data_IF_621822709987
#
_entry.id   IF_621822709987
#
_cell.length_a   1.000
_cell.length_b   1.000
_cell.length_c   1.000
_cell.angle_alpha   90.00
_cell.angle_beta   90.00
_cell.angle_gamma   90.00
#
_symmetry.space_group_name_H-M   'P 1'
#
loop_
_entity.id
_entity.type
_entity.pdbx_description
1 polymer ?
#
# COMPACT_ATOMS: atom_id res chain seq x y z
N UNK A 1 48.91 11.91 -11.18
CA UNK A 1 47.96 11.57 -11.47
C UNK A 1 46.40 12.24 -10.83
N UNK A 2 45.55 12.93 -11.49
CA UNK A 2 44.22 13.42 -11.07
C UNK A 2 43.38 12.04 -10.93
N UNK A 3 42.56 12.44 -10.13
CA UNK A 3 41.91 11.67 -9.23
C UNK A 3 40.45 11.57 -9.56
N UNK A 4 39.72 11.01 -10.22
CA UNK A 4 38.60 11.48 -10.44
C UNK A 4 37.22 10.94 -9.63
N UNK A 5 36.11 11.23 -9.58
CA UNK A 5 35.16 10.34 -8.62
C UNK A 5 34.49 9.35 -8.76
N UNK A 6 34.48 8.89 -10.20
CA UNK A 6 34.51 7.73 -10.56
C UNK A 6 35.77 6.64 -10.55
N UNK A 7 36.71 6.92 -10.16
CA UNK A 7 37.89 6.17 -10.32
C UNK A 7 37.89 4.59 -9.38
N UNK A 8 37.26 5.31 -8.23
CA UNK A 8 37.11 3.75 -7.23
C UNK A 8 36.06 2.85 -7.85
N UNK A 9 35.15 3.30 -9.01
CA UNK A 9 34.14 2.04 -9.50
C UNK A 9 34.88 1.69 -10.52
N UNK A 10 35.50 2.32 -11.51
CA UNK A 10 36.41 2.26 -12.63
C UNK A 10 37.58 1.18 -12.05
N UNK A 11 38.42 1.25 -10.85
CA UNK A 11 39.38 0.38 -10.78
C UNK A 11 38.83 -1.52 -10.68
N UNK A 12 36.85 -1.45 -10.51
CA UNK A 12 36.37 -3.11 -10.84
C UNK A 12 36.63 -3.14 -12.64
N UNK A 13 37.06 -2.27 -13.27
CA UNK A 13 37.42 -2.79 -15.00
C UNK A 13 38.59 -4.00 -14.73
N UNK A 14 39.33 -3.74 -14.01
CA UNK A 14 40.35 -5.55 -13.86
C UNK A 14 39.92 -6.55 -13.90
N UNK A 15 38.56 -6.79 -13.08
CA UNK A 15 37.91 -7.96 -12.73
C UNK A 15 36.87 -8.29 -13.67
N UNK A 16 37.02 -7.49 -14.66
CA UNK A 16 35.75 -7.09 -15.56
C UNK A 16 36.02 -7.98 -17.32
N UNK A 17 34.97 -8.63 -17.57
CA UNK A 17 35.52 -8.78 -19.10
C UNK A 17 35.57 -7.64 -19.89
N UNK A 18 34.93 -6.76 -20.20
CA UNK A 18 34.36 -5.53 -20.99
C UNK A 18 34.97 -4.47 -20.33
N UNK A 19 35.71 -3.29 -20.12
CA UNK A 19 35.63 -2.71 -20.56
C UNK A 19 35.76 -0.68 -21.16
N UNK A 20 34.40 -0.70 -20.44
CA UNK A 20 33.75 0.86 -20.88
C UNK A 20 34.98 2.09 -21.39
N UNK A 21 34.55 3.32 -21.77
CA UNK A 21 35.12 4.17 -21.58
C UNK A 21 35.56 4.93 -19.97
N UNK A 22 36.00 4.75 -19.88
CA UNK A 22 35.69 6.00 -18.56
C UNK A 22 35.94 7.48 -19.32
N UNK A 23 34.53 8.12 -18.43
CA UNK A 23 34.01 8.94 -18.37
C UNK A 23 34.37 10.07 -16.92
N UNK A 24 35.30 11.15 -17.78
CA UNK A 24 36.09 12.16 -16.06
C UNK A 24 34.88 12.76 -15.79
N UNK A 25 34.05 12.98 -16.09
CA UNK A 25 32.72 13.67 -14.88
C UNK A 25 31.97 12.26 -14.77
N UNK A 26 31.70 11.21 -14.63
CA UNK A 26 31.18 10.30 -14.04
C UNK A 26 30.99 9.99 -12.81
N UNK A 27 29.73 10.22 -11.69
CA UNK A 27 30.37 10.11 -10.13
C UNK A 27 30.58 8.46 -10.41
N UNK A 28 30.36 8.12 -9.00
CA UNK A 28 31.35 6.65 -8.38
C UNK A 28 30.05 5.57 -8.81
N UNK A 29 28.90 6.11 -8.60
CA UNK A 29 27.41 5.53 -8.61
C UNK A 29 27.23 5.48 -10.44
N UNK A 30 27.25 6.59 -11.12
CA UNK A 30 27.48 6.09 -12.96
C UNK A 30 28.28 5.56 -13.06
N UNK A 31 29.84 5.65 -13.18
CA UNK A 31 30.59 4.45 -13.09
C UNK A 31 30.41 2.97 -13.12
N UNK A 32 29.78 2.98 -11.32
CA UNK A 32 29.40 1.35 -11.34
C UNK A 32 28.16 0.93 -12.32
N UNK A 33 27.57 1.78 -12.45
CA UNK A 33 26.07 1.72 -13.61
C UNK A 33 26.91 1.34 -14.35
N UNK A 34 27.66 2.08 -15.74
CA UNK A 34 28.27 1.64 -16.71
C UNK A 34 28.41 0.32 -17.16
N UNK A 35 29.70 0.15 -16.10
CA UNK A 35 30.52 -1.26 -15.73
C UNK A 35 29.11 -2.43 -15.80
N UNK A 36 28.15 -2.08 -14.31
CA UNK A 36 27.59 -3.36 -14.40
C UNK A 36 26.67 -3.45 -16.17
N UNK A 37 26.33 -2.25 -16.50
CA UNK A 37 25.75 -2.25 -18.03
C UNK A 37 26.38 -3.21 -19.06
N UNK A 38 27.72 -2.55 -19.40
CA UNK A 38 28.58 -2.46 -20.49
C UNK A 38 28.73 -4.39 -19.90
N UNK A 39 28.97 -5.18 -18.58
CA UNK A 39 29.49 -6.11 -18.45
C UNK A 39 28.24 -7.28 -18.61
N UNK A 40 26.76 -6.76 -18.46
CA UNK A 40 25.68 -7.83 -18.22
C UNK A 40 25.85 -8.30 -17.19
N UNK A 41 26.34 -7.20 -16.20
CA UNK A 41 25.99 -8.30 -15.02
C UNK A 41 25.26 -8.87 -13.94
N UNK A 42 24.30 -9.95 -14.38
CA UNK A 42 23.29 -10.62 -14.00
C UNK A 42 22.46 -9.70 -13.02
N UNK A 43 22.05 -8.61 -13.95
CA UNK A 43 20.83 -7.80 -13.20
C UNK A 43 21.25 -7.03 -11.99
N UNK A 44 22.90 -6.98 -11.00
CA UNK A 44 23.14 -6.45 -10.48
C UNK A 44 22.66 -5.43 -9.92
N UNK A 45 22.52 -4.28 -10.74
CA UNK A 45 22.24 -3.37 -10.36
C UNK A 45 20.40 -3.18 -9.95
N UNK A 46 20.12 -4.07 -10.78
CA UNK A 46 18.33 -3.94 -10.05
C UNK A 46 17.95 -4.50 -8.74
N UNK A 47 18.97 -5.63 -8.68
CA UNK A 47 18.41 -6.40 -7.62
C UNK A 47 19.40 -5.06 -6.25
N UNK A 48 20.20 -4.58 -6.56
CA UNK A 48 21.07 -3.36 -5.70
C UNK A 48 19.84 -1.95 -5.28
N UNK A 49 19.26 -1.99 -5.87
CA UNK A 49 18.14 -1.01 -6.22
C UNK A 49 17.05 -1.59 -4.98
N UNK A 50 16.66 -2.98 -4.55
CA UNK A 50 15.94 -3.33 -4.20
C UNK A 50 15.84 -3.67 -2.86
N UNK A 51 17.52 -3.53 -2.31
CA UNK A 51 17.67 -3.62 -1.28
C UNK A 51 17.31 -2.43 0.24
N UNK A 52 16.83 -2.90 1.36
CA UNK A 52 16.88 -2.11 2.37
C UNK A 52 18.26 -1.82 3.07
N UNK A 53 19.01 -0.25 2.94
CA UNK A 53 19.97 -0.06 3.35
C UNK A 53 19.74 -0.19 5.26
N UNK A 54 20.47 -0.72 5.86
CA UNK A 54 20.58 -1.18 7.60
C UNK A 54 20.35 0.40 7.71
N UNK A 55 20.83 1.47 7.81
CA UNK A 55 21.07 2.93 7.69
C UNK A 55 20.95 3.96 6.56
N UNK A 56 19.76 4.38 6.29
CA UNK A 56 18.91 5.37 5.36
C UNK A 56 20.25 6.17 4.68
N UNK A 57 21.13 6.62 5.57
CA UNK A 57 22.25 7.43 5.48
C UNK A 57 23.73 6.80 4.75
N UNK A 58 23.55 5.50 4.86
CA UNK A 58 24.67 4.44 4.22
C UNK A 58 24.83 4.43 2.92
N UNK A 59 26.09 4.51 2.35
CA UNK A 59 26.30 4.81 0.72
C UNK A 59 25.75 3.66 -0.10
N UNK A 60 25.37 3.74 -1.39
CA UNK A 60 24.65 2.29 -1.97
C UNK A 60 26.40 1.66 -2.42
N UNK A 61 27.19 1.12 -2.03
CA UNK A 61 28.26 0.54 -2.45
C UNK A 61 28.30 -0.56 -0.81
N UNK A 62 27.72 0.00 0.39
CA UNK A 62 28.18 -0.92 1.27
C UNK A 62 26.97 -1.36 1.33
N UNK A 63 26.96 -2.89 0.57
CA UNK A 63 26.01 -3.86 0.12
C UNK A 63 25.26 -4.47 1.64
N UNK A 64 24.61 -3.96 2.47
CA UNK A 64 24.19 -4.71 3.65
C UNK A 64 22.98 -4.74 3.78
N UNK A 65 21.93 -5.50 3.83
CA UNK A 65 20.59 -5.66 3.70
C UNK A 65 19.85 -5.24 5.15
N UNK A 66 18.96 -4.67 5.68
CA UNK A 66 18.18 -5.16 6.45
C UNK A 66 17.78 -6.57 7.17
N UNK A 67 17.35 -7.24 6.02
CA UNK A 67 16.97 -8.48 6.45
C UNK A 67 17.77 -9.83 6.28
N UNK A 68 19.31 -9.23 6.10
CA UNK A 68 20.70 -9.92 5.86
C UNK A 68 20.70 -10.93 4.17
N UNK A 69 19.71 -10.48 3.38
CA UNK A 69 19.61 -11.47 1.73
C UNK A 69 20.92 -10.69 1.63
N UNK A 70 21.34 -11.40 0.56
CA UNK A 70 22.38 -11.20 -0.08
C UNK A 70 21.39 -10.88 -1.84
N UNK A 71 22.61 -9.91 -2.19
CA UNK A 71 22.29 -9.74 -3.69
C UNK A 71 21.86 -10.81 -4.24
N UNK A 72 22.42 -11.65 -4.71
CA UNK A 72 22.40 -12.66 -5.73
C UNK A 72 20.87 -13.57 -4.92
N UNK A 73 20.20 -13.72 -3.42
CA UNK A 73 19.21 -13.77 -3.24
C UNK A 73 17.75 -13.26 -3.77
N UNK A 74 17.78 -11.76 -4.28
CA UNK A 74 16.74 -10.96 -4.93
C UNK A 74 16.49 -11.11 -6.51
N UNK A 75 15.29 -11.98 -6.75
CA UNK A 75 14.89 -11.87 -8.48
C UNK A 75 14.33 -10.45 -8.82
N UNK A 76 14.99 -10.09 -9.53
CA UNK A 76 14.56 -8.49 -10.27
C UNK A 76 13.14 -8.76 -11.37
N UNK A 77 12.53 -8.14 -11.29
CA UNK A 77 10.63 -8.31 -11.64
C UNK A 77 11.29 -6.92 -13.30
N UNK A 78 11.73 -5.91 -12.79
CA UNK A 78 12.21 -4.98 -13.42
C UNK A 78 13.66 -4.86 -14.18
N UNK A 79 13.76 -4.00 -14.90
CA UNK A 79 14.87 -3.84 -15.41
C UNK A 79 15.59 -2.68 -16.06
N UNK A 80 17.18 -1.97 -15.48
CA UNK A 80 17.45 -1.18 -15.70
C UNK A 80 17.28 -0.70 -17.12
N UNK A 81 17.29 -0.01 -18.01
CA UNK A 81 17.22 0.60 -19.28
C UNK A 81 18.11 1.82 -19.71
N UNK A 82 18.48 2.40 -19.00
CA UNK A 82 19.42 3.06 -19.31
C UNK A 82 20.03 4.18 -18.18
N UNK A 83 20.63 5.01 -18.07
CA UNK A 83 21.77 6.42 -16.93
C UNK A 83 20.57 7.70 -17.18
N UNK A 84 20.01 8.09 -16.23
CA UNK A 84 19.39 9.37 -15.94
C UNK A 84 20.09 10.72 -15.90
N UNK A 85 21.30 10.03 -15.42
CA UNK A 85 21.98 11.59 -14.68
C UNK A 85 21.32 12.01 -13.56
N UNK A 86 22.94 12.46 -12.68
CA UNK A 86 22.92 12.98 -11.60
C UNK A 86 22.61 11.87 -10.52
N UNK A 87 23.46 10.40 -10.41
CA UNK A 87 23.43 9.20 -9.48
C UNK A 87 21.90 8.57 -9.95
N UNK A 88 21.15 8.65 -10.75
CA UNK A 88 19.93 7.92 -11.07
C UNK A 88 19.78 6.86 -12.60
N UNK A 89 18.87 6.26 -12.23
CA UNK A 89 18.88 5.24 -13.26
C UNK A 89 17.59 5.51 -14.07
N UNK A 90 17.28 4.39 -14.90
CA UNK A 90 15.82 4.72 -15.68
C UNK A 90 15.40 2.91 -15.94
N UNK A 91 14.53 2.80 -15.14
CA UNK A 91 14.12 1.45 -14.95
C UNK A 91 12.85 1.13 -16.06
N UNK A 92 12.49 -0.16 -16.13
CA UNK A 92 11.48 -0.77 -17.12
C UNK A 92 10.69 -1.99 -16.56
N UNK A 93 9.46 -2.28 -16.57
CA UNK A 93 8.89 -3.44 -15.96
C UNK A 93 8.63 -3.22 -14.98
N UNK A 94 8.85 -2.52 -13.69
CA UNK A 94 8.07 -2.51 -12.35
C UNK A 94 6.68 -2.38 -12.43
N UNK A 95 5.96 -2.90 -11.23
CA UNK A 95 4.62 -2.92 -11.05
C UNK A 95 4.58 -1.43 -10.37
N UNK A 96 3.44 -0.78 -10.61
CA UNK A 96 3.32 0.41 -9.47
C UNK A 96 2.23 0.32 -9.27
N UNK A 97 2.12 1.64 -8.04
CA UNK A 97 0.35 2.18 -7.48
C UNK A 97 0.83 3.45 -6.50
N UNK A 98 -0.24 4.31 -6.80
CA UNK A 98 0.25 5.54 -6.39
C UNK A 98 -0.19 5.42 -4.63
N UNK A 99 0.57 6.34 -4.39
CA UNK A 99 0.02 6.17 -2.72
C UNK A 99 -0.85 7.27 -2.30
N UNK A 100 -2.05 7.45 -1.51
CA UNK A 100 -2.54 8.32 -1.28
C UNK A 100 -2.64 9.20 -0.18
N UNK A 101 -2.58 10.20 0.34
CA UNK A 101 -2.14 11.07 0.87
C UNK A 101 -3.03 11.88 1.29
N UNK A 102 -3.65 12.08 0.53
CA UNK A 102 -5.24 13.05 1.08
C UNK A 102 -6.49 13.02 1.80
N UNK A 103 -6.77 12.05 1.76
CA UNK A 103 -8.34 11.68 2.63
C UNK A 103 -8.00 9.67 2.49
N UNK A 104 -8.48 9.32 3.88
CA UNK A 104 -8.99 8.15 3.96
C UNK A 104 -9.97 8.06 3.14
N UNK A 105 -10.24 7.32 1.95
CA UNK A 105 -12.02 6.81 1.49
C UNK A 105 -12.60 5.72 1.76
N UNK A 106 -13.28 5.72 1.92
CA UNK A 106 -14.61 4.74 2.07
C UNK A 106 -14.08 3.58 1.27
N UNK A 107 -13.62 2.12 1.90
CA UNK A 107 -13.32 1.31 0.25
C UNK A 107 -14.46 0.23 0.57
N UNK A 108 -14.87 0.17 -0.87
CA UNK A 108 -15.88 -1.20 -0.79
C UNK A 108 -15.05 -2.20 -0.67
N UNK A 109 -16.00 -3.02 -0.21
CA UNK A 109 -15.49 -4.68 0.28
C UNK A 109 -16.72 -5.63 -0.38
N UNK A 110 -16.24 -6.50 -1.27
CA UNK A 110 -16.26 -7.82 -1.10
C UNK A 110 -16.98 -8.45 -0.25
N UNK A 111 -18.42 -8.67 0.09
CA UNK A 111 -18.54 -10.20 1.36
C UNK A 111 -18.73 -11.41 0.56
N UNK A 112 -18.12 -12.04 0.85
CA UNK A 112 -18.54 -13.96 0.92
C UNK A 112 -20.05 -14.22 0.79
N UNK A 113 -20.59 -14.75 -0.35
CA UNK A 113 -22.12 -15.12 -0.78
C UNK A 113 -22.33 -16.21 -0.04
N UNK A 114 -23.04 -16.09 1.26
CA UNK A 114 -23.61 -17.09 2.29
C UNK A 114 -25.14 -17.48 1.81
N UNK A 115 -25.72 -18.34 1.60
CA UNK A 115 -27.05 -18.51 1.95
C UNK A 115 -28.02 -17.42 2.88
N UNK A 116 -27.43 -17.44 4.12
CA UNK A 116 -27.90 -16.35 5.16
C UNK A 116 -27.93 -14.78 4.29
N UNK A 117 -26.84 -14.42 3.66
CA UNK A 117 -26.76 -12.94 3.18
C UNK A 117 -27.32 -13.26 2.28
N UNK A 118 -27.57 -14.24 1.43
CA UNK A 118 -28.20 -13.83 -0.16
C UNK A 118 -29.96 -14.18 0.37
N UNK A 119 -30.60 -14.78 1.18
CA UNK A 119 -31.69 -14.42 1.63
C UNK A 119 -32.14 -13.30 2.36
N UNK A 120 -31.21 -12.12 3.45
CA UNK A 120 -31.35 -11.14 3.79
C UNK A 120 -31.49 -10.44 2.88
N UNK A 121 -30.12 -10.59 1.73
CA UNK A 121 -30.46 -8.83 0.37
C UNK A 121 -31.48 -9.76 -0.09
N UNK A 122 -32.21 -10.38 -0.61
CA UNK A 122 -33.61 -10.68 -1.38
C UNK A 122 -34.21 -10.26 -0.66
N UNK A 123 -34.56 -10.57 0.64
CA UNK A 123 -35.93 -10.15 1.63
C UNK A 123 -35.65 -8.64 1.55
N UNK A 124 -34.75 -7.91 1.61
CA UNK A 124 -34.18 -6.18 1.92
C UNK A 124 -34.79 -5.84 0.56
N UNK A 125 -34.73 -6.29 -0.47
CA UNK A 125 -34.08 -5.59 -1.83
C UNK A 125 -36.13 -6.26 -2.98
N UNK A 126 -36.46 -6.73 -1.63
CA UNK A 126 -37.84 -7.01 -1.95
C UNK A 126 -39.28 -6.20 -1.24
N UNK A 127 -38.22 -5.86 -0.32
CA UNK A 127 -39.13 -4.66 0.95
C UNK A 127 -40.32 -3.52 0.06
N UNK A 128 -39.48 -3.13 -0.80
CA UNK A 128 -40.27 -1.87 -1.27
C UNK A 128 -41.20 -2.52 -2.27
N UNK A 129 -41.11 -3.21 -2.98
CA UNK A 129 -42.23 -4.07 -3.06
C UNK A 129 -43.46 -4.80 -2.63
N UNK A 130 -43.45 -5.18 -1.36
CA UNK A 130 -44.24 -5.48 -0.56
C UNK A 130 -44.91 -4.60 0.26
N UNK A 131 -44.50 -3.70 0.12
CA UNK A 131 -45.59 -2.20 0.46
C UNK A 131 -46.15 -1.80 -0.39
N UNK A 132 -45.53 -1.54 -1.62
CA UNK A 132 -46.42 -1.30 -2.76
C UNK A 132 -47.56 -1.86 -3.34
N UNK A 133 -47.12 -3.28 -3.12
CA UNK A 133 -48.75 -4.43 -3.20
C UNK A 133 -49.70 -4.11 -1.64
N UNK A 134 -49.11 -4.08 -0.75
CA UNK A 134 -49.81 -4.08 0.63
C UNK A 134 -50.40 -2.84 0.36
N UNK A 135 -50.23 -1.72 0.21
CA UNK A 135 -51.13 -0.43 0.11
C UNK A 135 -52.15 -0.77 -1.10
N UNK A 136 -51.79 -0.92 -2.55
CA UNK A 136 -52.66 -1.11 -3.27
C UNK A 136 -53.99 -2.02 -3.88
N UNK A 137 -53.49 -3.26 -2.72
CA UNK A 137 -54.56 -4.71 -2.39
C UNK A 137 -55.59 -3.97 -1.27
N UNK A 138 -55.18 -2.77 0.03
CA UNK A 138 -56.19 -2.64 0.79
C UNK A 138 -56.62 -1.20 0.33
N UNK A 139 -56.60 -0.17 -0.92
CA UNK A 139 -56.71 0.87 -1.98
C UNK A 139 -57.95 0.33 -2.94
N UNK A 140 -57.52 -1.05 -3.21
CA UNK A 140 -58.90 -1.71 -4.20
C UNK A 140 -59.68 -1.57 -3.27
N UNK A 141 -59.34 -2.52 -2.41
CA UNK A 141 -60.87 -3.17 -1.41
C UNK A 141 -61.75 -1.71 -0.81
N UNK A 142 -61.21 -0.83 -0.43
CA UNK A 142 -61.75 0.40 0.18
C UNK A 142 -62.73 1.10 -0.84
N UNK A 143 -62.51 0.96 -2.25
CA UNK A 143 -62.92 1.95 -3.17
C UNK A 143 -64.25 1.39 -3.15
N UNK A 144 -64.92 -0.07 -3.34
CA UNK A 144 -66.14 -0.67 -3.94
C UNK A 144 -66.47 -1.85 -2.41
N UNK A 145 -67.41 -1.36 -1.99
CA UNK A 145 -68.28 -2.54 -0.57
C UNK A 145 -69.44 -3.22 -1.56
N UNK A 146 -68.98 -4.21 -1.35
CA UNK A 146 -69.80 -5.30 -1.11
C UNK A 146 -69.88 -6.58 -2.44
N UNK A 147 -68.75 -7.74 -2.14
CA UNK A 147 -68.38 -9.04 -2.31
C UNK A 147 -67.33 -9.54 -1.79
N UNK A 148 -67.78 -11.01 -1.70
CA UNK A 148 -66.73 -11.94 -0.78
C UNK A 148 -65.12 -11.93 -1.41
N UNK A 149 -64.98 -11.57 -2.53
CA UNK A 149 -63.59 -11.46 -3.08
C UNK A 149 -62.99 -10.40 -2.38
N UNK A 150 -63.32 -9.20 -2.07
CA UNK A 150 -62.76 -7.83 -1.14
C UNK A 150 -62.01 -8.53 -0.34
N UNK A 151 -62.52 -9.87 0.51
CA UNK A 151 -62.11 -10.46 1.66
C UNK A 151 -60.90 -10.97 1.59
N UNK A 152 -60.05 -11.12 0.60
CA UNK A 152 -59.37 -11.35 -0.34
C UNK A 152 -57.91 -10.63 -0.43
N UNK A 153 -58.54 -9.30 -0.72
CA UNK A 153 -57.46 -8.47 -0.96
C UNK A 153 -57.45 -7.92 0.18
N UNK A 154 -58.38 -7.64 1.39
CA UNK A 154 -58.08 -7.06 2.42
C UNK A 154 -57.06 -7.84 3.71
N UNK A 155 -57.06 -9.27 3.30
CA UNK A 155 -56.08 -10.67 3.86
C UNK A 155 -54.64 -10.01 3.06
N UNK A 156 -54.63 -10.25 1.77
CA UNK A 156 -53.85 -10.28 1.10
C UNK A 156 -52.95 -8.45 1.38
N UNK A 157 -53.44 -8.00 1.58
CA UNK A 157 -53.05 -6.17 1.94
C UNK A 157 -52.33 -5.91 3.29
N UNK A 158 -53.44 -6.56 4.71
CA UNK A 158 -52.60 -6.93 5.68
C UNK A 158 -51.42 -7.79 5.97
N UNK A 159 -51.36 -8.77 5.17
CA UNK A 159 -50.45 -9.61 5.35
C UNK A 159 -48.73 -9.34 4.78
N UNK A 160 -49.13 -8.62 3.44
CA UNK A 160 -47.99 -7.81 2.86
C UNK A 160 -47.64 -6.24 3.73
N UNK A 161 -48.67 -6.02 4.13
CA UNK A 161 -47.78 -4.69 5.13
C UNK A 161 -47.58 -5.08 6.54
N UNK A 162 -47.84 -5.86 7.13
CA UNK A 162 -47.36 -6.69 8.59
C UNK A 162 -46.13 -7.26 8.19
N UNK A 163 -46.11 -8.23 6.92
CA UNK A 163 -44.38 -8.25 6.47
C UNK A 163 -43.56 -7.64 6.60
N UNK A 164 -44.05 -6.39 5.58
CA UNK A 164 -43.13 -5.25 5.03
C UNK A 164 -42.46 -4.82 6.99
N UNK A 165 -43.39 -4.22 7.75
CA UNK A 165 -42.96 -3.59 9.60
C UNK A 165 -42.45 -4.46 9.51
N UNK A 166 -42.39 -5.95 10.03
CA UNK A 166 -41.81 -7.04 10.39
C UNK A 166 -40.15 -6.67 9.99
N UNK A 167 -40.18 -6.90 8.64
CA UNK A 167 -38.57 -6.32 8.55
C UNK A 167 -38.33 -5.21 8.52
N UNK A 168 -38.72 -4.42 8.05
CA UNK A 168 -38.50 -2.92 8.61
C UNK A 168 -37.89 -2.88 10.68
N UNK A 169 -38.55 -3.68 11.26
CA UNK A 169 -38.10 -3.71 12.60
C UNK A 169 -36.86 -4.43 12.35
N UNK A 170 -36.77 -5.71 11.89
CA UNK A 170 -35.76 -6.71 11.89
C UNK A 170 -34.45 -5.89 10.53
N UNK A 171 -34.62 -4.66 10.42
CA UNK A 171 -33.97 -4.35 9.00
C UNK A 171 -31.90 -3.96 9.46
N UNK A 172 -32.72 -3.32 11.12
CA UNK A 172 -30.36 -3.31 11.45
C UNK A 172 -30.01 -4.84 11.44
N UNK A 173 -30.51 -5.81 12.08
CA UNK A 173 -29.99 -6.82 11.87
C UNK A 173 -29.86 -7.82 10.66
N UNK A 174 -30.70 -7.44 9.65
CA UNK A 174 -30.19 -7.78 8.50
C UNK A 174 -29.59 -7.41 8.16
N UNK A 175 -29.02 -6.22 8.29
CA UNK A 175 -27.69 -5.32 7.27
C UNK A 175 -26.78 -5.72 8.54
N UNK A 176 -26.51 -5.74 9.19
CA UNK A 176 -25.92 -6.22 9.94
C UNK A 176 -25.14 -7.99 9.49
N UNK A 177 -26.28 -8.75 9.03
CA UNK A 177 -25.63 -9.87 8.83
C UNK A 177 -25.22 -9.45 6.94
N UNK A 178 -25.16 -8.58 6.19
CA UNK A 178 -24.83 -8.17 5.06
C UNK A 178 -23.27 -7.84 4.97
N UNK A 179 -22.83 -6.69 5.94
CA UNK A 179 -21.94 -6.32 6.29
C UNK A 179 -20.84 -6.43 7.50
N UNK A 180 -21.59 -7.09 8.39
CA UNK A 180 -20.63 -8.04 9.41
C UNK A 180 -19.85 -9.33 8.77
N UNK A 181 -18.81 -9.78 9.38
CA UNK A 181 -18.04 -10.98 9.13
C UNK A 181 -16.77 -10.83 8.42
N UNK A 182 -17.12 -11.95 7.85
CA UNK A 182 -15.54 -12.63 6.66
C UNK A 182 -16.16 -11.93 5.13
N UNK A 183 -15.11 -10.83 4.82
CA UNK A 183 -14.58 -10.41 3.17
C UNK A 183 -14.09 -11.25 2.58
N UNK A 184 -14.46 -11.26 1.13
CA UNK A 184 -13.76 -12.05 0.62
C UNK A 184 -12.70 -11.13 -0.51
N UNK A 185 -13.06 -9.82 -1.10
CA UNK A 185 -11.68 -8.83 -1.69
C UNK A 185 -12.08 -7.62 -0.59
N UNK A 186 -10.83 -6.67 -0.92
CA UNK A 186 -11.72 -5.60 -0.85
C UNK A 186 -11.04 -4.77 -1.83
N UNK A 187 -11.06 -3.68 -2.28
CA UNK A 187 -10.68 -2.69 -2.93
C UNK A 187 -8.97 -2.09 -2.90
N UNK A 188 -8.62 -2.54 -3.77
CA UNK A 188 -7.34 -2.23 -3.61
C UNK A 188 -6.50 -0.62 -3.57
N UNK A 189 -6.39 -0.31 -2.55
CA UNK A 189 -6.15 1.12 -2.13
C UNK A 189 -4.63 1.03 -1.38
N UNK A 190 -3.68 2.12 -1.72
CA UNK A 190 -2.46 2.37 -0.36
C UNK A 190 -3.07 3.89 -0.14
N UNK A 191 -3.23 3.84 1.14
CA UNK A 191 -3.38 5.19 2.15
C UNK A 191 -2.26 5.23 2.60
N UNK A 192 -1.75 6.17 2.39
CA UNK A 192 -0.48 6.91 3.96
C UNK A 192 -0.56 7.94 4.30
N UNK A 193 -0.19 8.37 5.51
CA UNK A 193 -0.27 9.21 6.71
C UNK A 193 1.19 9.39 7.42
N UNK A 194 1.15 10.82 7.91
CA UNK A 194 2.64 10.85 8.42
C UNK A 194 2.28 10.65 9.68
N UNK A 195 3.45 9.76 10.97
CA UNK A 195 3.10 9.35 11.90
C UNK A 195 1.64 8.10 12.37
N UNK A 196 2.01 7.84 13.57
CA UNK A 196 1.24 6.17 13.56
C UNK A 196 0.22 6.46 14.50
N UNK A 197 -0.70 6.05 14.23
CA UNK A 197 -2.15 5.74 14.72
C UNK A 197 -2.89 4.49 14.86
N UNK A 198 -3.65 4.05 15.86
CA UNK A 198 -3.76 2.90 16.26
C UNK A 198 -4.62 2.41 15.28
N UNK A 199 -4.86 0.70 15.29
CA UNK A 199 -5.41 0.30 14.01
C UNK A 199 -7.06 -0.14 14.16
N UNK A 200 -7.30 -0.02 15.25
CA UNK A 200 -8.74 0.08 15.68
C UNK A 200 -9.36 1.42 14.91
N UNK A 201 -8.38 2.50 15.39
CA UNK A 201 -9.23 4.30 14.27
C UNK A 201 -8.62 3.84 13.28
N UNK A 202 -8.03 3.64 12.35
CA UNK A 202 -7.44 3.66 11.12
C UNK A 202 -8.40 2.84 10.68
N UNK A 203 -9.25 1.62 10.84
CA UNK A 203 -10.18 0.57 10.50
C UNK A 203 -11.58 1.59 10.80
N UNK A 204 -11.80 2.29 11.64
CA UNK A 204 -13.02 2.67 11.98
C UNK A 204 -12.73 4.46 11.07
N UNK A 205 -11.81 4.35 10.36
CA UNK A 205 -11.54 6.08 9.33
C UNK A 205 -12.00 4.99 8.02
N UNK A 206 -11.31 3.90 7.62
CA UNK A 206 -11.60 3.61 6.33
C UNK A 206 -12.53 2.69 6.43
N UNK A 207 -13.15 1.72 7.39
CA UNK A 207 -14.64 0.93 7.32
C UNK A 207 -15.71 1.62 7.67
N UNK A 208 -15.57 2.68 8.28
CA UNK A 208 -16.60 3.14 9.70
C UNK A 208 -16.92 2.63 10.87
N UNK A 209 -16.35 1.58 10.79
CA UNK A 209 -16.53 0.79 11.95
C UNK A 209 -15.23 -0.46 12.22
N UNK A 210 -15.24 0.03 13.42
CA UNK A 210 -13.92 -1.38 13.74
C UNK A 210 -14.29 -2.78 13.90
N UNK A 211 -14.20 -3.39 13.19
CA UNK A 211 -14.04 -5.44 12.91
C UNK A 211 -12.84 -5.85 13.54
N UNK A 212 -11.89 -5.53 13.82
CA UNK A 212 -10.58 -5.94 13.74
C UNK A 212 -9.86 -6.70 12.55
N UNK A 213 -10.40 -5.81 11.58
CA UNK A 213 -10.19 -6.56 10.34
C UNK A 213 -8.78 -6.28 9.50
N UNK A 214 -8.19 -4.91 9.90
CA UNK A 214 -6.83 -4.76 9.53
C UNK A 214 -5.84 -5.06 10.73
N UNK A 215 -4.98 -5.58 10.14
CA UNK A 215 -3.53 -5.93 11.08
C UNK A 215 -2.09 -5.74 10.48
N UNK A 216 -1.51 -5.84 11.80
CA UNK A 216 0.02 -5.17 11.59
C UNK A 216 0.47 -5.73 10.16
N UNK A 217 1.56 -5.09 9.87
CA UNK A 217 2.53 -6.57 9.37
C UNK A 217 3.57 -7.01 9.43
N UNK A 218 3.86 -8.43 9.94
CA UNK A 218 4.60 -9.20 10.55
C UNK A 218 6.17 -8.95 10.04
N UNK A 219 6.47 -8.72 8.45
CA UNK A 219 7.86 -8.62 8.24
C UNK A 219 8.16 -7.46 7.38
N UNK A 220 7.61 -6.62 7.18
CA UNK A 220 6.97 -5.72 5.79
C UNK A 220 8.06 -4.16 6.12
N UNK A 221 8.58 -4.39 7.19
CA UNK A 221 9.65 -2.89 7.45
C UNK A 221 10.54 -3.20 8.52
N UNK A 222 11.39 -2.38 8.49
CA UNK A 222 12.15 -2.42 10.10
C UNK A 222 11.51 -2.08 11.11
N UNK A 223 10.02 -2.18 11.08
CA UNK A 223 9.78 -1.75 12.29
C UNK A 223 9.06 -2.78 12.37
N UNK A 224 8.18 -4.04 11.96
CA UNK A 224 7.45 -4.76 11.74
C UNK A 224 7.63 -5.88 13.01
N UNK A 225 7.23 -5.83 13.85
CA UNK A 225 7.18 -6.87 14.98
C UNK A 225 6.29 -8.10 14.87
N UNK A 226 6.59 -8.84 15.11
CA UNK A 226 5.74 -10.39 15.08
C UNK A 226 5.67 -11.45 15.80
N UNK A 227 4.80 -12.13 16.47
CA UNK A 227 5.03 -13.42 17.30
C UNK A 227 4.24 -14.22 16.82
N UNK A 228 5.10 -15.50 17.31
CA UNK A 228 4.27 -16.68 16.69
C UNK A 228 3.01 -17.11 17.69
N UNK A 229 2.14 -17.43 17.33
CA UNK A 229 0.91 -17.01 17.73
C UNK A 229 0.43 -18.71 17.48
N UNK A 230 0.18 -19.70 17.82
CA UNK A 230 -0.67 -21.11 17.48
C UNK A 230 -0.29 -21.37 16.37
N UNK A 231 1.36 -21.34 16.11
CA UNK A 231 1.98 -21.99 14.62
C UNK A 231 2.02 -20.87 13.62
N UNK A 232 1.25 -19.41 13.97
CA UNK A 232 1.33 -18.60 12.93
C UNK A 232 1.98 -17.53 12.96
N UNK A 233 2.52 -16.48 12.21
CA UNK A 233 3.43 -15.52 12.08
C UNK A 233 2.38 -14.50 12.32
N UNK A 234 2.19 -13.67 13.36
CA UNK A 234 1.17 -13.14 13.46
C UNK A 234 1.41 -11.45 14.05
N UNK A 235 1.65 -10.46 13.05
CA UNK A 235 2.39 -9.14 13.45
C UNK A 235 1.66 -8.57 14.45
N UNK A 236 2.51 -7.77 15.61
CA UNK A 236 2.03 -6.94 16.44
C UNK A 236 2.61 -5.65 16.36
N UNK A 237 1.85 -4.80 16.92
CA UNK A 237 2.15 -3.51 16.64
C UNK A 237 3.54 -2.64 17.23
N UNK A 238 3.88 -2.20 16.41
CA UNK A 238 5.22 -1.91 16.09
C UNK A 238 5.89 -0.86 17.79
N UNK A 239 4.99 -0.57 18.62
CA UNK A 239 4.85 0.57 19.53
C UNK A 239 4.81 -0.18 20.87
N UNK A 240 4.85 -2.06 20.92
CA UNK A 240 5.02 -2.60 21.86
C UNK A 240 6.68 -2.95 22.45
N UNK A 241 7.25 -2.48 20.95
CA UNK A 241 9.04 -1.91 21.21
C UNK A 241 9.20 -0.51 21.29
N UNK A 242 9.89 -0.75 22.98
CA UNK A 242 10.05 0.73 23.33
C UNK A 242 10.61 1.58 22.78
N UNK A 243 11.83 0.82 21.83
CA UNK A 243 12.71 2.02 21.30
C UNK A 243 11.44 2.83 19.57
N UNK A 244 10.70 1.85 19.52
CA UNK A 244 9.58 2.86 18.57
C UNK A 244 9.21 3.22 18.87
N UNK A 245 7.94 2.90 20.10
CA UNK A 245 7.59 4.31 20.91
C UNK A 245 8.35 5.42 21.22
N UNK A 246 9.10 5.17 21.48
CA UNK A 246 10.41 6.72 21.80
C UNK A 246 10.69 7.61 20.69
N UNK A 247 11.22 6.51 19.27
CA UNK A 247 11.06 7.35 18.41
C UNK A 247 9.79 7.68 17.51
N UNK A 248 8.87 7.16 17.38
CA UNK A 248 6.85 7.62 17.70
C UNK A 248 7.04 9.08 18.31
N UNK A 249 7.03 9.31 19.16
CA UNK A 249 7.16 10.39 20.24
C UNK A 249 8.18 11.54 19.71
N UNK A 250 9.15 11.13 19.89
CA UNK A 250 10.41 12.32 19.03
C UNK A 250 9.80 12.34 17.31
N UNK A 251 9.78 11.47 16.80
CA UNK A 251 9.15 12.29 15.28
C UNK A 251 8.05 13.06 15.42
N UNK A 252 7.31 13.35 16.52
CA UNK A 252 6.14 14.28 16.11
C UNK A 252 6.69 15.96 16.06
N UNK A 253 7.44 16.19 16.42
CA UNK A 253 8.65 17.25 16.66
C UNK A 253 10.01 17.09 15.24
N UNK A 254 9.60 16.57 14.71
CA UNK A 254 10.93 16.24 13.36
C UNK A 254 10.80 17.38 12.48
N UNK A 255 11.55 17.80 12.33
CA UNK A 255 12.05 18.83 10.94
C UNK A 255 11.73 18.62 9.91
N UNK A 256 11.21 19.25 8.42
CA UNK A 256 11.74 19.01 7.27
C UNK A 256 12.94 18.52 6.99
N UNK A 257 12.99 17.28 6.18
CA UNK A 257 13.98 16.66 5.72
C UNK A 257 14.91 15.84 6.79
N UNK A 258 14.29 15.98 7.69
CA UNK A 258 14.78 14.66 8.91
C UNK A 258 14.01 13.39 8.61
N UNK A 259 14.69 12.25 9.68
CA UNK A 259 14.20 11.21 9.65
C UNK A 259 12.55 11.25 10.09
N UNK A 260 11.33 10.42 9.54
CA UNK A 260 10.46 10.72 10.26
C UNK A 260 9.64 9.31 9.94
N UNK A 261 8.64 9.13 11.14
CA UNK A 261 7.40 8.36 10.76
C UNK A 261 6.09 8.00 9.73
N UNK A 262 6.25 7.02 8.75
CA UNK A 262 5.15 7.23 7.80
C UNK A 262 4.25 5.88 8.18
N UNK A 263 2.58 5.22 8.04
CA UNK A 263 2.34 4.22 8.29
C UNK A 263 1.55 4.39 6.76
N UNK A 264 1.67 2.93 6.35
CA UNK A 264 0.87 2.66 4.39
C UNK A 264 -0.25 1.67 5.30
N UNK A 265 -1.25 2.27 4.50
CA UNK A 265 -2.57 0.79 4.69
C UNK A 265 -2.41 0.30 3.33
N UNK A 266 -2.17 -0.82 3.26
CA UNK A 266 -2.61 -2.04 2.35
C UNK A 266 -4.15 -2.29 2.83
N UNK A 267 -5.47 -1.89 1.47
CA UNK A 267 -6.88 -2.70 2.23
C UNK A 267 -7.02 -3.60 1.14
N UNK A 268 -5.95 -4.13 0.43
CA UNK A 268 -6.04 -5.25 -0.50
C UNK A 268 -6.00 -6.75 0.52
N UNK A 269 -4.70 -6.60 1.36
CA UNK A 269 -3.81 -7.36 2.23
C UNK A 269 -4.68 -7.21 3.45
N UNK A 270 -5.55 -5.83 3.39
CA UNK A 270 -6.09 -5.55 5.01
C UNK A 270 -4.94 -5.71 5.96
N UNK A 271 -3.67 -4.99 5.95
CA UNK A 271 -2.59 -4.89 6.21
C UNK A 271 -2.01 -3.40 6.32
N UNK A 272 -1.59 -3.17 7.69
CA UNK A 272 -0.71 -2.00 7.89
C UNK A 272 1.03 -1.96 8.39
N UNK A 273 1.15 -1.29 7.72
CA UNK A 273 2.76 -0.72 7.99
C UNK A 273 3.26 -0.09 8.10
N UNK A 274 4.45 0.41 9.31
CA UNK A 274 4.88 1.23 10.11
C UNK A 274 6.27 1.47 9.60
N UNK A 275 6.73 2.57 8.82
CA UNK A 275 8.68 2.61 8.43
C UNK A 275 9.04 4.02 8.23
N UNK A 276 9.82 4.00 8.38
CA UNK A 276 10.87 5.53 8.53
C UNK A 276 11.07 6.36 7.01
N UNK A 277 10.97 7.29 6.85
CA UNK A 277 11.34 8.13 5.64
C UNK A 277 11.47 9.64 5.86
N UNK A 278 11.92 9.82 4.64
CA UNK A 278 12.33 11.38 5.03
C UNK A 278 11.17 12.49 4.56
N UNK A 279 10.81 11.54 3.75
CA UNK A 279 9.65 12.29 2.92
C UNK A 279 8.43 11.36 2.22
N UNK A 280 6.98 11.79 2.33
CA UNK A 280 6.23 11.10 1.78
C UNK A 280 6.01 10.01 0.93
N UNK A 281 6.26 9.13 0.75
CA UNK A 281 6.28 8.47 -0.45
C UNK A 281 5.05 8.46 -1.42
N UNK A 282 4.76 8.33 -2.90
CA UNK A 282 3.93 9.15 -2.90
C UNK A 282 3.89 7.88 -4.34
N UNK A 283 4.91 7.06 -4.43
CA UNK A 283 4.40 5.84 -4.99
C UNK A 283 4.95 4.85 -4.52
N UNK A 284 4.60 3.32 -4.46
CA UNK A 284 5.22 1.98 -4.23
C UNK A 284 5.23 1.53 -5.55
N UNK A 285 6.43 0.84 -5.78
CA UNK A 285 6.93 0.39 -6.86
C UNK A 285 7.32 -1.27 -6.62
N UNK A 286 7.00 -2.62 -7.19
CA UNK A 286 7.49 -3.80 -7.23
C UNK A 286 8.81 -4.08 -8.28
N UNK A 287 10.09 -4.04 -7.18
CA UNK A 287 11.09 -3.98 -8.42
C UNK A 287 11.95 -5.39 -8.28
N UNK A 288 11.50 -5.90 -7.54
CA UNK A 288 12.03 -7.35 -7.09
C UNK A 288 11.20 -8.76 -6.44
N UNK A 289 12.21 -10.16 -6.31
CA UNK A 289 11.38 -10.52 -5.10
C UNK A 289 12.66 -11.75 -4.34
N UNK A 290 11.87 -12.16 -3.57
CA UNK A 290 12.74 -12.86 -2.33
C UNK A 290 12.09 -13.54 -1.50
N UNK A 291 12.47 -14.78 -1.07
CA UNK A 291 11.69 -15.43 -0.47
C UNK A 291 10.46 -15.56 -0.45
N UNK A 292 9.79 -15.47 -0.92
CA UNK A 292 8.19 -15.84 -1.59
C UNK A 292 7.51 -14.63 -1.24
N UNK A 293 8.04 -13.06 -1.64
CA UNK A 293 7.51 -11.92 -0.92
C UNK A 293 8.09 -10.99 -1.39
N UNK A 294 7.67 -9.91 -2.51
CA UNK A 294 7.87 -8.91 -3.12
C UNK A 294 8.78 -7.57 -2.44
N UNK A 295 10.21 -6.88 -3.15
CA UNK A 295 10.62 -5.93 -2.77
C UNK A 295 9.93 -4.77 -3.42
N UNK A 296 8.92 -4.22 -2.33
CA UNK A 296 8.36 -3.07 -3.01
C UNK A 296 8.95 -1.73 -2.53
N UNK A 297 9.80 -0.70 -3.74
CA UNK A 297 10.48 0.60 -3.51
C UNK A 297 8.93 1.51 -2.91
N UNK A 298 9.56 2.36 -2.01
CA UNK A 298 8.52 3.40 -1.31
C UNK A 298 9.68 4.94 -1.71
N UNK A 299 9.27 5.35 -2.93
CA UNK A 299 9.42 6.68 -3.71
C UNK A 299 8.57 7.69 -3.52
N UNK A 300 9.96 8.75 -2.95
CA UNK A 300 9.25 10.49 -3.24
C UNK A 300 9.30 10.79 -4.56
N UNK A 301 8.87 11.64 -4.96
CA UNK A 301 8.68 12.33 -6.62
C UNK A 301 9.47 13.80 -6.19
N UNK A 302 10.66 13.92 -7.07
CA UNK A 302 10.68 15.30 -7.58
C UNK A 302 10.64 15.65 -8.65
N UNK A 303 9.71 16.97 -8.87
CA UNK A 303 9.00 17.49 -10.03
C UNK A 303 10.28 18.21 -10.90
N UNK A 304 10.93 18.29 -10.38
CA UNK A 304 12.25 19.23 -11.07
C UNK A 304 13.22 18.42 -11.76
N UNK A 305 13.93 16.82 -11.36
CA UNK A 305 14.48 16.34 -11.90
C UNK A 305 13.41 15.24 -12.76
N UNK A 306 12.00 15.01 -12.43
CA UNK A 306 11.76 13.91 -12.70
C UNK A 306 11.63 12.79 -12.24
N UNK A 307 12.16 13.00 -11.14
CA UNK A 307 12.97 11.64 -10.73
C UNK A 307 12.21 11.09 -9.33
N UNK A 308 11.55 9.37 -9.27
CA UNK A 308 10.99 8.77 -7.91
C UNK A 308 12.63 8.17 -7.15
N UNK A 309 12.50 8.98 -6.01
CA UNK A 309 13.94 8.62 -5.25
C UNK A 309 13.25 7.59 -4.21
N UNK A 310 14.08 6.97 -3.85
CA UNK A 310 13.72 5.61 -2.92
C UNK A 310 13.98 6.06 -1.44
N UNK A 311 12.94 6.60 -0.61
CA UNK A 311 12.71 6.65 0.67
C UNK A 311 13.27 5.16 1.51
N UNK A 312 12.30 4.04 1.41
CA UNK A 312 12.42 3.41 1.73
C UNK A 312 11.90 1.75 0.44
N UNK A 313 12.35 0.81 1.01
CA UNK A 313 11.86 -0.57 0.43
C UNK A 313 11.01 -1.30 1.48
N UNK A 314 10.11 -2.16 1.03
CA UNK A 314 9.15 -2.68 2.03
C UNK A 314 8.92 -4.47 1.34
N UNK A 315 8.93 -5.20 2.40
CA UNK A 315 8.31 -6.54 1.58
C UNK A 315 6.91 -6.62 1.71
N UNK A 316 6.52 -6.80 0.89
CA UNK A 316 5.33 -7.07 0.62
C UNK A 316 4.78 -8.17 -0.04
N UNK A 317 2.90 -8.88 0.18
CA UNK A 317 2.74 -10.14 -0.10
C UNK A 317 2.47 -10.02 -2.00
N UNK A 318 2.91 -11.23 -2.31
CA UNK A 318 2.87 -11.74 -3.62
C UNK A 318 1.50 -11.31 -4.52
N UNK A 319 0.43 -11.45 -3.64
CA UNK A 319 -0.98 -10.74 -3.72
C UNK A 319 -0.97 -9.57 -4.27
N UNK A 320 -0.24 -8.86 -4.03
CA UNK A 320 -0.14 -7.05 -4.32
C UNK A 320 0.10 -6.92 -5.70
N UNK A 321 0.84 -8.08 -6.42
CA UNK A 321 1.41 -7.53 -7.97
C UNK A 321 -0.19 -7.91 -8.74
N UNK A 322 -1.29 -9.01 -8.59
CA UNK A 322 -1.78 -9.09 -9.33
C UNK A 322 -2.86 -7.30 -9.00
N UNK A 323 -2.63 -6.19 -8.26
CA UNK A 323 -3.61 -5.48 -8.46
C UNK A 323 -2.79 -4.07 -8.99
N UNK A 324 -1.66 -4.41 -9.07
CA UNK A 324 -0.46 -3.36 -9.75
C UNK A 324 -0.52 -2.99 -11.16
N UNK A 325 -0.31 -2.16 -11.68
CA UNK A 325 -0.35 -1.84 -13.37
C UNK A 325 1.66 -2.10 -13.74
N UNK A 326 1.35 -2.29 -14.94
CA UNK A 326 3.22 -1.87 -15.16
C UNK A 326 3.83 -0.76 -15.44
N UNK A 327 4.35 -0.44 -14.81
CA UNK A 327 5.21 0.73 -15.31
C UNK A 327 6.42 0.86 -15.67
N UNK A 328 6.97 1.51 -17.08
CA UNK A 328 7.63 1.41 -18.07
C UNK A 328 8.77 2.98 -17.90
N UNK A 329 10.13 2.91 -18.31
CA UNK A 329 10.38 4.17 -18.38
C UNK A 329 10.56 5.09 -17.25
N UNK A 330 10.49 4.43 -16.08
CA UNK A 330 10.91 6.32 -14.92
C UNK A 330 11.92 6.46 -14.10
N UNK A 331 12.86 7.05 -13.88
CA UNK A 331 13.86 7.52 -13.21
C UNK A 331 13.76 6.93 -12.21
N UNK A 332 14.52 6.81 -11.27
CA UNK A 332 15.06 6.11 -9.81
C UNK A 332 16.18 6.74 -9.11
N UNK A 333 16.66 7.13 -8.18
CA UNK A 333 16.95 7.77 -7.63
C UNK A 333 17.41 7.33 -6.42
N UNK A 334 18.40 6.56 -5.85
CA UNK A 334 18.84 6.21 -4.56
C UNK A 334 18.49 6.89 -2.67
N UNK A 335 19.29 8.67 -3.71
CA UNK A 335 19.70 9.63 -2.94
C UNK A 335 18.96 10.86 -3.49
N UNK A 336 18.16 11.51 -2.69
CA UNK A 336 17.55 12.44 -3.12
C UNK A 336 17.99 13.74 -2.26
N UNK A 337 19.01 14.68 -3.17
CA UNK A 337 19.47 16.00 -2.56
C UNK A 337 18.52 16.81 -1.63
N UNK A 338 19.22 17.26 -1.17
CA UNK A 338 18.37 18.23 -0.04
C UNK A 338 18.12 19.36 -0.90
N UNK A 339 16.73 19.78 -0.96
CA UNK A 339 16.59 21.12 -1.75
C UNK A 339 16.93 22.25 -0.55
N UNK A 340 17.53 23.48 -1.26
CA UNK A 340 18.22 24.13 -0.55
C UNK A 340 16.78 25.61 -0.35
N UNK A 341 16.05 25.05 1.21
CA UNK A 341 14.83 25.81 1.61
C UNK A 341 15.46 26.89 1.62
N UNK A 342 14.97 28.16 1.04
CA UNK A 342 15.00 29.39 0.88
C UNK A 342 14.93 30.30 2.07
N UNK A 343 15.75 30.43 2.64
CA UNK A 343 15.34 31.00 4.02
C UNK A 343 14.42 32.45 3.90
N UNK A 344 13.13 32.22 3.96
CA UNK A 344 12.34 33.57 3.65
C UNK A 344 12.39 34.65 4.94
N UNK A 345 13.71 35.38 4.89
CA UNK A 345 13.59 36.59 6.26
C UNK A 345 13.05 37.25 5.74
N UNK A 346 11.59 37.01 6.59
CA UNK A 346 10.73 37.97 7.00
C UNK A 346 11.44 39.11 7.60
N UNK A 347 11.58 40.25 7.07
CA UNK A 347 12.09 41.48 7.20
C UNK A 347 10.56 42.09 8.43
N UNK A 348 10.98 41.91 9.72
CA UNK A 348 10.08 42.49 10.40
C UNK A 348 9.74 44.39 10.48
#
# INVERSE_FOLDING_TARGET
>A
MRYYNGDLSYALMGLLRRRPSVNPNDSAFEAFCRLSWANDSDRVLERLICMLPRNIDQPWYEINDFWGSHLWDIEPLCQVVGFGGKDTVIMTGAFGAPIRWTSLEPVNMLMRKTAKRSVARFVLRSTPGWIVIGVMSLAISRSRTGTDAYLAFTVIGWIFTGLYILVMLASPYLISILYVGKTWASQPWLFGFEGYMEIGEIEQLVFGINFGRLKWSPYSSDLSLHVSQNGECVGKDPTCRESTAQFVSAAQNSRYGELKLFTLVDTNTLTVTLFRARRPPVAMLLCGSEGGMQRALLCSYDWKSQTLYRENVLRVDTLVLDKMSRVDRFRVGLNRPMAETVRVTCRT
#
